data_IF_480906660022
#
_entry.id   IF_480906660022
#
_cell.length_a   1.000
_cell.length_b   1.000
_cell.length_c   1.000
_cell.angle_alpha   90.00
_cell.angle_beta   90.00
_cell.angle_gamma   90.00
#
_symmetry.space_group_name_H-M   'P 1'
#
loop_
_entity.id
_entity.type
_entity.pdbx_description
1 polymer ?
#
# COMPACT_ATOMS: atom_id res chain seq x y z
N UNK A 1 5.40 16.13 4.34
CA UNK A 1 5.78 14.91 5.93
C UNK A 1 4.73 14.52 6.56
N UNK A 2 4.34 15.92 7.09
CA UNK A 2 3.11 15.88 8.77
C UNK A 2 2.07 14.55 8.12
N UNK A 3 1.62 14.63 7.17
CA UNK A 3 0.19 13.97 6.23
C UNK A 3 0.52 12.43 6.42
N UNK A 4 1.68 12.49 5.87
CA UNK A 4 2.47 10.64 5.61
C UNK A 4 2.57 10.10 7.26
N UNK A 5 3.49 10.86 7.70
CA UNK A 5 3.53 10.54 9.52
C UNK A 5 1.52 10.20 9.62
N UNK A 6 1.02 11.31 10.09
CA UNK A 6 -0.55 10.81 10.44
C UNK A 6 -1.11 9.89 9.78
N UNK A 7 -1.18 9.71 8.19
CA UNK A 7 -2.06 8.56 7.78
C UNK A 7 -1.05 6.98 8.36
N UNK A 8 -0.04 7.09 7.93
CA UNK A 8 0.97 6.21 8.57
C UNK A 8 0.69 5.16 10.38
N UNK A 9 0.21 6.75 11.16
CA UNK A 9 0.08 6.37 12.54
C UNK A 9 -1.10 5.63 12.74
N UNK A 10 -2.56 6.03 11.82
CA UNK A 10 -3.87 6.00 11.74
C UNK A 10 -3.51 4.50 10.78
N UNK A 11 -3.00 3.86 9.94
CA UNK A 11 -2.77 2.63 9.95
C UNK A 11 -2.23 1.90 11.10
N UNK A 12 -1.17 2.20 11.19
CA UNK A 12 -0.37 1.81 12.65
C UNK A 12 -1.73 1.33 13.77
N UNK A 13 -2.33 2.13 14.01
CA UNK A 13 -3.34 1.94 14.86
C UNK A 13 -4.73 0.88 14.39
N UNK A 14 -5.03 0.89 13.18
CA UNK A 14 -5.93 -0.04 12.48
C UNK A 14 -5.32 -1.12 12.07
N UNK A 15 -4.24 -1.32 11.79
CA UNK A 15 -3.25 -2.30 10.98
C UNK A 15 -3.54 -3.75 11.55
N UNK A 16 -3.58 -3.97 12.62
CA UNK A 16 -4.23 -5.60 13.60
C UNK A 16 -5.61 -5.91 12.66
N UNK A 17 -6.61 -4.89 12.86
CA UNK A 17 -8.09 -5.03 11.87
C UNK A 17 -7.92 -5.14 10.66
N UNK A 18 -7.45 -4.65 10.19
CA UNK A 18 -7.41 -4.26 8.60
C UNK A 18 -6.51 -5.50 8.21
N UNK A 19 -5.39 -6.30 8.59
CA UNK A 19 -4.90 -7.65 8.42
C UNK A 19 -5.69 -8.68 8.87
N UNK A 20 -6.46 -8.93 9.75
CA UNK A 20 -7.48 -9.91 10.04
C UNK A 20 -8.48 -9.92 9.01
N UNK A 21 -8.95 -9.11 8.30
CA UNK A 21 -10.10 -8.46 7.55
C UNK A 21 -9.64 -9.62 6.40
N UNK A 22 -11.06 -9.94 5.73
CA UNK A 22 -10.88 -10.61 4.61
C UNK A 22 -11.12 -10.27 3.08
N UNK A 23 -10.31 -9.32 3.56
CA UNK A 23 -9.60 -8.78 2.75
C UNK A 23 -8.94 -10.04 1.28
N UNK A 24 -9.01 -9.76 0.26
CA UNK A 24 -8.49 -10.47 -0.67
C UNK A 24 -7.05 -9.93 -1.41
N UNK A 25 -6.90 -9.03 -0.64
CA UNK A 25 -5.42 -8.28 -1.09
C UNK A 25 -4.65 -7.82 0.33
N UNK A 26 -3.24 -8.01 0.34
CA UNK A 26 -2.87 -7.66 1.47
C UNK A 26 -2.21 -5.98 1.75
N UNK A 27 -3.15 -5.72 2.57
CA UNK A 27 -3.08 -4.56 3.22
C UNK A 27 -1.93 -3.78 3.66
N UNK A 28 -1.06 -4.23 4.17
CA UNK A 28 0.60 -3.85 3.96
C UNK A 28 1.29 -3.62 2.79
N UNK A 29 1.00 -4.79 1.59
CA UNK A 29 1.35 -4.64 0.73
C UNK A 29 1.06 -2.90 -0.07
N UNK A 30 -0.02 -3.07 0.07
CA UNK A 30 -0.97 -1.54 -0.51
C UNK A 30 0.06 -0.60 0.22
N UNK A 31 0.02 -0.36 1.55
CA UNK A 31 0.89 0.65 2.34
C UNK A 31 2.45 0.73 2.29
N UNK A 32 3.48 -0.10 1.62
CA UNK A 32 4.36 -0.10 1.20
C UNK A 32 4.57 0.46 -0.55
N UNK A 33 3.67 0.74 -1.21
CA UNK A 33 3.64 1.34 -2.24
C UNK A 33 3.45 2.65 -2.02
N UNK A 34 2.32 2.66 -1.55
CA UNK A 34 1.61 4.00 -1.10
C UNK A 34 3.03 4.92 -0.54
N UNK A 35 3.73 4.46 0.10
CA UNK A 35 4.73 4.84 1.17
C UNK A 35 5.66 5.77 0.12
N UNK A 36 6.21 4.42 -0.90
CA UNK A 36 7.24 4.57 -1.77
C UNK A 36 6.88 5.47 -2.35
N UNK A 37 5.71 5.42 -2.81
CA UNK A 37 5.26 6.86 -4.04
C UNK A 37 5.71 8.20 -3.22
N UNK A 38 4.91 8.49 -2.08
CA UNK A 38 5.07 9.91 -0.89
C UNK A 38 6.18 9.84 -1.02
N UNK A 39 7.54 8.92 -0.63
CA UNK A 39 9.16 9.37 -0.46
C UNK A 39 9.49 9.45 -1.83
N UNK A 40 9.68 8.60 -2.58
CA UNK A 40 9.83 9.25 -4.32
C UNK A 40 9.54 10.76 -5.06
N UNK A 41 7.88 10.74 -4.96
CA UNK A 41 7.79 12.40 -4.77
C UNK A 41 8.43 13.14 -3.79
N UNK A 42 8.92 13.24 -2.13
CA UNK A 42 9.49 13.91 -2.08
C UNK A 42 11.06 14.06 -1.81
N UNK A 43 11.47 13.29 -2.24
CA UNK A 43 13.39 13.09 -2.29
C UNK A 43 13.32 13.34 -3.76
N UNK A 44 12.72 12.71 -4.78
CA UNK A 44 12.88 12.07 -6.64
C UNK A 44 13.16 11.31 -6.78
N UNK A 45 13.09 10.52 -7.85
CA UNK A 45 13.55 8.92 -8.20
C UNK A 45 15.01 8.39 -8.05
N UNK A 46 15.25 9.76 -8.17
CA UNK A 46 17.21 8.87 -8.18
C UNK A 46 17.66 8.96 -6.58
N UNK A 47 17.14 9.56 -5.82
CA UNK A 47 17.23 9.71 -4.42
C UNK A 47 16.99 8.95 -3.64
N UNK A 48 17.39 7.15 -3.98
CA UNK A 48 17.12 6.16 -3.02
C UNK A 48 17.54 5.58 -1.93
N UNK A 49 18.64 6.42 -1.37
CA UNK A 49 19.36 6.55 0.03
C UNK A 49 17.95 7.61 1.22
N UNK A 50 17.86 8.48 0.20
CA UNK A 50 16.73 9.49 1.55
C UNK A 50 15.39 8.33 1.92
N UNK A 51 15.02 8.11 0.43
CA UNK A 51 13.67 7.37 0.57
C UNK A 51 14.24 5.61 1.55
N UNK A 52 15.04 5.21 1.62
CA UNK A 52 16.01 4.31 2.44
C UNK A 52 15.53 4.92 3.47
N UNK A 53 16.24 5.73 4.02
CA UNK A 53 16.72 6.50 5.13
C UNK A 53 14.80 7.06 5.91
N UNK A 54 14.04 7.30 5.15
CA UNK A 54 12.48 7.81 5.22
C UNK A 54 11.83 6.11 5.28
N UNK A 55 12.05 5.45 4.84
CA UNK A 55 11.28 3.70 5.14
C UNK A 55 12.37 3.54 6.47
N UNK A 56 13.66 3.79 6.99
CA UNK A 56 13.61 3.58 8.05
C UNK A 56 13.08 3.75 9.01
N UNK A 57 13.09 5.64 9.26
CA UNK A 57 12.74 6.04 10.03
C UNK A 57 11.19 6.07 10.69
N UNK A 58 10.46 5.19 9.38
CA UNK A 58 9.01 4.89 9.72
C UNK A 58 9.21 3.97 10.60
N UNK A 59 9.67 3.10 10.34
CA UNK A 59 10.00 1.43 10.98
C UNK A 59 10.69 1.63 12.39
N UNK A 60 11.31 2.83 12.96
CA UNK A 60 11.91 3.19 14.23
C UNK A 60 10.48 3.86 14.46
N UNK A 61 9.90 4.28 14.47
CA UNK A 61 8.76 5.19 15.03
C UNK A 61 7.47 4.03 15.46
N UNK A 62 7.44 2.94 14.46
CA UNK A 62 6.35 2.08 15.00
C UNK A 62 6.75 1.04 15.90
N UNK A 63 8.19 1.18 16.03
CA UNK A 63 8.99 0.19 16.62
C UNK A 63 9.06 1.11 18.36
N UNK A 64 8.77 2.31 18.58
CA UNK A 64 8.71 3.02 19.83
C UNK A 64 7.38 3.29 20.30
N UNK A 65 6.13 3.34 19.27
CA UNK A 65 4.72 3.45 19.69
C UNK A 65 4.07 2.17 19.78
N UNK A 66 4.49 1.11 19.66
CA UNK A 66 3.30 -0.13 19.87
C UNK A 66 4.05 -1.29 20.47
N UNK A 67 5.05 -0.54 21.79
CA UNK A 67 5.90 -1.62 22.89
C UNK A 67 4.86 -2.92 23.73
N UNK A 68 3.78 -2.97 23.66
CA UNK A 68 2.68 -4.18 24.13
C UNK A 68 2.19 -4.39 22.99
N UNK A 69 2.21 -4.32 21.75
CA UNK A 69 1.51 -4.90 20.72
C UNK A 69 2.06 -6.11 20.05
N UNK A 70 3.86 -5.93 20.47
CA UNK A 70 4.79 -6.82 19.55
C UNK A 70 4.89 -8.02 19.64
N UNK A 71 4.14 -8.62 20.33
CA UNK A 71 3.91 -10.26 20.63
C UNK A 71 2.89 -11.21 19.47
N UNK A 72 2.07 -10.29 18.93
CA UNK A 72 0.84 -10.47 17.81
C UNK A 72 1.29 -10.95 17.23
N UNK A 73 0.52 -12.46 16.02
CA UNK A 73 1.10 -12.80 14.90
C UNK A 73 0.72 -11.75 13.52
N UNK A 74 0.32 -11.44 13.83
CA UNK A 74 -0.24 -10.44 12.40
C UNK A 74 0.64 -8.64 12.72
N UNK A 75 1.00 -8.16 13.73
CA UNK A 75 2.43 -7.74 13.88
C UNK A 75 3.00 -7.59 13.11
N UNK A 76 3.75 -8.15 12.95
CA UNK A 76 4.94 -8.35 11.90
C UNK A 76 4.51 -7.65 10.51
N UNK A 77 3.34 -8.21 9.85
CA UNK A 77 2.85 -7.12 8.82
C UNK A 77 2.64 -6.21 8.72
N UNK A 78 2.66 -5.47 9.89
CA UNK A 78 2.32 -3.82 9.86
C UNK A 78 3.67 -3.11 9.79
N UNK A 79 4.49 -3.87 9.70
CA UNK A 79 6.03 -2.98 9.19
C UNK A 79 6.21 -3.13 7.90
N UNK A 80 6.43 -1.84 7.38
CA UNK A 80 7.02 -1.29 6.20
C UNK A 80 8.12 -2.44 5.66
N UNK A 81 7.96 -2.65 4.59
CA UNK A 81 9.30 -3.24 3.71
C UNK A 81 9.52 -2.98 2.77
N UNK A 82 10.95 -1.91 2.72
CA UNK A 82 11.42 -1.62 1.37
C UNK A 82 11.61 -2.22 0.15
N UNK A 83 12.32 -3.55 0.91
CA UNK A 83 12.79 -4.67 -0.01
C UNK A 83 11.77 -5.01 -1.17
N UNK A 84 10.10 -4.77 -0.61
CA UNK A 84 9.06 -5.27 -1.44
C UNK A 84 8.83 -4.30 -2.55
N UNK A 85 9.20 -3.13 -2.58
CA UNK A 85 8.61 -1.98 -3.33
C UNK A 85 10.05 -1.33 -3.93
N UNK A 86 11.35 -1.60 -3.79
CA UNK A 86 12.43 -1.36 -4.41
C UNK A 86 13.55 -1.73 -5.43
N UNK A 87 12.41 -1.33 -6.29
CA UNK A 87 12.58 -2.46 -7.58
C UNK A 87 12.65 -1.44 -9.14
N UNK A 88 13.35 -1.59 -10.07
CA UNK A 88 13.15 -0.62 -10.70
C UNK A 88 11.93 -0.22 -11.99
N UNK A 89 11.31 -1.46 -11.46
CA UNK A 89 9.77 -1.51 -12.08
C UNK A 89 8.48 -1.21 -11.13
N UNK A 90 8.97 -0.73 -9.55
CA UNK A 90 7.99 -0.54 -8.81
C UNK A 90 6.66 0.03 -9.36
N UNK A 91 6.32 1.14 -9.68
CA UNK A 91 5.15 1.91 -10.03
C UNK A 91 4.67 1.04 -11.26
N UNK A 92 4.91 0.41 -11.63
CA UNK A 92 3.75 -0.82 -12.67
C UNK A 92 3.80 -1.77 -12.05
N UNK A 93 4.42 -2.29 -11.09
CA UNK A 93 4.07 -3.30 -9.67
C UNK A 93 3.01 -3.14 -9.28
N UNK A 94 2.96 -1.33 -8.26
CA UNK A 94 2.16 -0.74 -8.11
C UNK A 94 1.20 -0.73 -8.28
N UNK A 95 0.89 -0.44 -9.87
CA UNK A 95 -0.50 0.07 -10.86
C UNK A 95 -1.09 -1.25 -10.96
N UNK A 96 -0.36 -2.37 -11.29
CA UNK A 96 -1.08 -3.60 -11.30
C UNK A 96 -1.53 -4.42 -9.84
N UNK A 97 -1.26 -3.75 -8.71
CA UNK A 97 -1.59 -4.27 -7.10
C UNK A 97 -3.18 -3.44 -7.02
N UNK A 98 -2.82 -2.24 -7.36
CA UNK A 98 -3.59 -1.06 -7.43
C UNK A 98 -4.89 -1.69 -8.07
N UNK A 99 -5.22 -2.16 -9.31
CA UNK A 99 -6.14 -2.72 -9.80
C UNK A 99 -6.21 -4.06 -9.48
N UNK A 100 -5.46 -5.13 -8.80
CA UNK A 100 -5.91 -6.07 -8.14
C UNK A 100 -7.34 -5.95 -7.18
N UNK A 101 -6.39 -4.93 -6.08
CA UNK A 101 -7.38 -4.59 -5.50
C UNK A 101 -8.74 -3.59 -5.71
N UNK A 102 -8.69 -3.53 -6.67
CA UNK A 102 -9.98 -2.36 -7.30
C UNK A 102 -10.78 -3.69 -8.16
N UNK A 103 -10.39 -4.26 -8.48
CA UNK A 103 -10.89 -5.94 -9.95
C UNK A 103 -11.86 -6.31 -9.37
N UNK A 104 -12.47 -6.58 -8.05
CA UNK A 104 -13.65 -7.79 -7.38
C UNK A 104 -14.58 -6.02 -7.58
N UNK A 105 -14.42 -4.76 -6.84
CA UNK A 105 -15.28 -3.45 -7.53
C UNK A 105 -15.44 -3.54 -8.69
N UNK A 106 -14.61 -3.16 -9.63
CA UNK A 106 -15.55 -3.13 -10.92
C UNK A 106 -15.96 -4.16 -11.87
N UNK A 107 -15.67 -5.44 -11.09
CA UNK A 107 -16.12 -6.32 -11.91
C UNK A 107 -17.55 -6.24 -11.23
N UNK A 108 -17.68 -6.52 -10.10
CA UNK A 108 -19.10 -6.70 -9.69
C UNK A 108 -19.66 -5.77 -10.21
N UNK A 109 -19.34 -4.35 -9.98
CA UNK A 109 -20.59 -3.22 -10.61
C UNK A 109 -20.97 -3.30 -12.17
N UNK A 110 -19.55 -4.05 -12.85
CA UNK A 110 -19.77 -3.97 -14.32
C UNK A 110 -20.67 -4.91 -14.52
N UNK A 111 -20.72 -6.28 -13.84
CA UNK A 111 -21.97 -7.19 -13.85
C UNK A 111 -23.02 -7.28 -13.42
N UNK A 112 -23.15 -5.85 -12.73
CA UNK A 112 -24.57 -5.97 -12.21
C UNK A 112 -25.56 -4.73 -12.14
N UNK A 113 -24.34 -3.61 -12.79
CA UNK A 113 -25.27 -1.83 -12.59
C UNK A 113 -25.59 -1.70 -14.01
N UNK A 114 -26.29 -1.20 -14.40
CA UNK A 114 -26.66 -0.40 -16.04
C UNK A 114 -25.63 0.43 -16.50
N UNK A 115 -24.69 1.29 -15.69
CA UNK A 115 -23.23 2.04 -15.70
C UNK A 115 -22.14 0.68 -15.73
N UNK A 116 -22.59 -0.34 -16.56
CA UNK A 116 -21.68 -1.08 -17.72
C UNK A 116 -20.23 -0.64 -18.11
N UNK A 117 -20.72 -0.02 -19.31
CA UNK A 117 -19.57 0.35 -20.07
C UNK A 117 -18.13 1.16 -19.68
N UNK A 118 -18.70 2.01 -18.46
CA UNK A 118 -17.10 2.64 -17.92
C UNK A 118 -16.87 1.89 -17.24
N UNK A 119 -17.12 1.15 -16.66
CA UNK A 119 -16.12 0.04 -15.73
C UNK A 119 -15.72 -1.10 -16.65
N UNK A 120 -16.46 -1.63 -17.61
CA UNK A 120 -15.96 -2.81 -18.56
C UNK A 120 -14.55 -1.79 -19.28
N UNK A 121 -14.44 -0.86 -19.27
CA UNK A 121 -13.56 0.11 -19.97
C UNK A 121 -12.58 0.09 -19.24
N UNK A 122 -12.47 0.45 -17.74
CA UNK A 122 -11.17 0.78 -16.99
C UNK A 122 -10.99 -0.92 -16.37
N UNK A 123 -11.49 -1.61 -16.71
CA UNK A 123 -10.94 -3.50 -16.57
C UNK A 123 -10.24 -3.69 -18.09
N UNK A 124 -10.86 -3.23 -19.07
CA UNK A 124 -10.05 -3.22 -20.29
C UNK A 124 -8.87 -2.47 -20.69
N UNK A 125 -8.92 -1.20 -19.92
CA UNK A 125 -7.41 0.09 -20.15
C UNK A 125 -6.20 -0.98 -19.38
N UNK A 126 -6.57 -1.84 -18.30
CA UNK A 126 -5.97 -2.71 -17.28
C UNK A 126 -5.20 -4.06 -18.07
N UNK A 127 -5.61 -4.29 -18.90
CA UNK A 127 -5.43 -5.87 -19.61
C UNK A 127 -4.18 -5.79 -19.85
N UNK A 128 -3.40 -4.35 -20.48
CA UNK A 128 -2.36 -3.94 -20.75
C UNK A 128 -0.82 -3.85 -19.96
N UNK A 129 -1.29 -4.04 -18.61
CA UNK A 129 -0.26 -4.18 -17.76
C UNK A 129 0.41 -5.15 -17.15
#
# INVERSE_FOLDING_TARGET
>A
MIKICENFLRYLESCEALNNSRFSYDVSILLNYWLYDKLTNIYKDNNTNEISIGFGSLQLIRDKINYPKKNKPNYKKCKPNLNMVNHLDWNKRKELYEYYVDYPTLYGIAEHYDNKFDNYKKIEKKKSL
#
